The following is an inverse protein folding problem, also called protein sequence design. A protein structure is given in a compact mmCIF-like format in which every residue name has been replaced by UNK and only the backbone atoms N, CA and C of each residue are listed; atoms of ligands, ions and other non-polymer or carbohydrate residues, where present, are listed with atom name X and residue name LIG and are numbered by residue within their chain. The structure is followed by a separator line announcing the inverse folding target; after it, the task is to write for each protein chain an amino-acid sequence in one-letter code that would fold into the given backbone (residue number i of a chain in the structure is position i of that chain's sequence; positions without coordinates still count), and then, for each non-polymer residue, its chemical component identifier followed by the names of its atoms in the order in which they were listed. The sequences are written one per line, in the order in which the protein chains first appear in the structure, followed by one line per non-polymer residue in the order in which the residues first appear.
data_IF_301834323139
#
_entry.id   IF_301834323139
#
_cell.length_a   1.000
_cell.length_b   1.000
_cell.length_c   1.000
_cell.angle_alpha   90.00
_cell.angle_beta   90.00
_cell.angle_gamma   90.00
#
_symmetry.space_group_name_H-M   'P 1'
#
loop_
_entity.id
_entity.type
_entity.pdbx_description
1 polymer ?
#
# COMPACT_ATOMS: atom_id res chain seq x y z
N UNK A 1 14.44 -5.44 20.56
CA UNK A 1 13.62 -5.50 19.47
C UNK A 1 12.56 -6.37 19.72
N UNK A 2 11.90 -6.80 20.35
CA UNK A 2 10.57 -7.27 20.67
C UNK A 2 9.42 -6.30 21.03
N UNK A 3 10.17 -5.74 21.92
CA UNK A 3 9.20 -4.31 22.81
C UNK A 3 8.99 -3.40 21.73
N UNK A 4 9.52 -2.99 20.65
CA UNK A 4 9.28 -2.14 19.76
C UNK A 4 8.19 -2.46 18.39
N UNK A 5 7.99 -3.62 18.50
CA UNK A 5 6.99 -4.58 17.79
C UNK A 5 5.62 -4.42 18.24
N UNK A 6 5.85 -4.46 19.51
CA UNK A 6 4.65 -4.53 21.06
C UNK A 6 3.70 -2.86 20.93
N UNK A 7 4.68 -2.43 20.84
CA UNK A 7 4.13 -0.65 20.48
C UNK A 7 3.51 -0.67 19.28
N UNK A 8 4.31 -1.09 18.52
CA UNK A 8 3.95 -0.41 17.31
C UNK A 8 2.31 -1.29 16.90
N UNK A 9 2.00 -2.48 17.30
CA UNK A 9 0.86 -3.29 16.98
C UNK A 9 -0.49 -2.85 17.82
N UNK A 10 -0.02 -2.21 19.06
CA UNK A 10 -0.65 -1.98 20.29
C UNK A 10 -1.05 -0.13 19.60
N UNK A 11 -0.55 0.65 19.27
CA UNK A 11 -0.93 1.72 18.90
C UNK A 11 -1.86 1.44 17.32
N UNK A 12 -1.53 0.79 16.69
CA UNK A 12 -2.67 0.58 15.54
C UNK A 12 -3.67 0.26 15.85
N UNK A 13 -4.36 -0.82 16.75
CA UNK A 13 -5.52 -1.31 16.94
C UNK A 13 -6.07 -0.26 18.13
N UNK A 14 -5.67 0.39 18.76
CA UNK A 14 -6.28 1.57 19.51
C UNK A 14 -7.19 2.53 19.02
N UNK A 15 -7.00 2.71 17.53
CA UNK A 15 -7.27 3.63 16.56
C UNK A 15 -8.48 3.15 15.47
N UNK A 16 -8.22 1.41 14.76
CA UNK A 16 -9.01 0.57 14.48
C UNK A 16 -10.67 0.81 15.48
N UNK A 17 -10.42 0.42 16.59
CA UNK A 17 -11.75 -0.09 17.42
C UNK A 17 -12.53 1.57 17.54
N UNK A 18 -11.96 2.40 17.74
CA UNK A 18 -12.74 3.95 18.08
C UNK A 18 -13.66 4.13 16.62
N UNK A 19 -12.84 3.96 15.06
CA UNK A 19 -13.03 4.13 14.03
C UNK A 19 -14.97 2.67 13.41
N UNK A 20 -14.48 1.74 14.69
CA UNK A 20 -15.45 0.86 14.10
C UNK A 20 -16.37 1.10 15.17
N UNK A 21 -16.57 1.68 16.42
CA UNK A 21 -17.57 1.72 16.82
C UNK A 21 -18.62 3.09 16.26
N UNK A 22 -17.66 4.20 15.81
CA UNK A 22 -18.41 4.97 14.99
C UNK A 22 -19.47 4.49 13.62
N UNK A 23 -19.16 3.88 13.35
CA UNK A 23 -19.26 3.16 11.03
C UNK A 23 -20.04 2.17 11.92
N UNK A 24 -20.14 1.40 12.96
CA UNK A 24 -21.65 0.72 13.78
C UNK A 24 -23.40 1.53 13.78
N UNK A 25 -23.03 2.77 13.86
CA UNK A 25 -24.70 3.63 13.90
C UNK A 25 -24.95 4.04 12.36
N UNK A 26 -24.06 3.59 11.38
CA UNK A 26 -24.71 4.52 9.73
C UNK A 26 -25.29 2.99 9.56
N UNK A 27 -26.64 2.80 9.31
CA UNK A 27 -27.31 1.98 8.49
C UNK A 27 -26.76 1.94 7.03
N UNK A 28 -25.39 1.18 6.52
CA UNK A 28 -25.51 1.54 4.74
C UNK A 28 -25.60 0.43 4.26
N UNK A 29 -26.61 0.41 3.70
CA UNK A 29 -27.42 -0.63 2.68
C UNK A 29 -26.46 -1.36 1.84
N UNK A 30 -25.87 -2.43 1.76
CA UNK A 30 -24.75 -2.73 1.26
C UNK A 30 -24.59 -2.32 -0.33
N UNK A 31 -23.60 -1.68 -0.60
CA UNK A 31 -23.85 -1.36 -1.89
C UNK A 31 -23.17 -2.69 -2.76
N UNK A 32 -24.66 -3.09 -3.41
CA UNK A 32 -24.47 -4.46 -4.28
C UNK A 32 -24.06 -4.06 -5.59
N UNK A 33 -22.49 -3.09 -5.83
CA UNK A 33 -21.66 -3.43 -6.85
C UNK A 33 -20.48 -3.82 -6.04
N UNK A 34 -19.71 -4.78 -6.71
CA UNK A 34 -18.55 -5.82 -6.07
C UNK A 34 -17.47 -4.53 -5.96
N UNK A 35 -17.07 -4.37 -5.14
CA UNK A 35 -16.31 -3.24 -4.58
C UNK A 35 -15.26 -3.33 -5.05
N UNK A 36 -14.48 -4.75 -5.85
CA UNK A 36 -13.33 -4.39 -6.66
C UNK A 36 -13.35 -3.54 -7.57
N UNK A 37 -14.41 -3.44 -8.81
CA UNK A 37 -15.09 -2.57 -9.68
C UNK A 37 -14.55 -1.35 -9.44
N UNK A 38 -15.15 -0.54 -8.15
CA UNK A 38 -15.34 0.21 -7.73
C UNK A 38 -13.59 0.99 -7.21
N UNK A 39 -13.10 0.00 -6.37
CA UNK A 39 -12.13 0.34 -6.08
C UNK A 39 -11.01 0.71 -7.41
N UNK A 40 -10.93 -0.43 -8.47
CA UNK A 40 -10.47 -0.39 -9.30
C UNK A 40 -10.37 1.02 -10.40
N UNK A 41 -11.35 1.60 -10.92
CA UNK A 41 -12.07 2.60 -11.02
C UNK A 41 -11.56 3.68 -10.96
N UNK A 42 -11.23 3.57 -9.48
CA UNK A 42 -10.91 4.85 -8.58
C UNK A 42 -9.46 5.26 -8.83
N UNK A 43 -8.95 3.38 -8.22
CA UNK A 43 -7.34 3.34 -9.49
C UNK A 43 -6.90 3.69 -10.35
N UNK A 44 -7.87 3.57 -11.45
CA UNK A 44 -7.67 4.04 -13.18
C UNK A 44 -7.88 6.10 -13.11
N UNK A 45 -8.63 6.10 -11.97
CA UNK A 45 -8.54 8.03 -11.47
C UNK A 45 -7.60 8.47 -11.47
N UNK A 46 -6.80 7.69 -10.23
CA UNK A 46 -5.53 7.76 -9.26
C UNK A 46 -4.53 8.49 -10.60
N UNK A 47 -4.61 7.13 -11.55
CA UNK A 47 -2.95 6.86 -12.26
C UNK A 47 -3.57 7.13 -13.73
N UNK A 48 -3.91 8.03 -14.04
CA UNK A 48 -4.61 8.46 -15.70
C UNK A 48 -3.22 7.98 -16.70
N UNK A 49 -1.89 7.94 -16.21
CA UNK A 49 -0.81 7.96 -17.41
C UNK A 49 -0.04 6.81 -16.19
N UNK A 50 0.62 6.24 -17.35
CA UNK A 50 2.15 4.74 -16.81
C UNK A 50 3.16 6.17 -16.39
N UNK A 51 3.51 6.90 -17.19
CA UNK A 51 4.24 8.43 -16.32
C UNK A 51 3.29 9.49 -16.18
N UNK A 52 3.13 9.06 -14.91
CA UNK A 52 2.26 9.92 -13.92
C UNK A 52 3.31 10.06 -12.42
N UNK A 53 3.36 11.48 -11.80
CA UNK A 53 4.28 11.37 -10.62
C UNK A 53 3.81 10.57 -9.50
N UNK A 54 2.76 9.80 -9.35
CA UNK A 54 2.61 8.45 -8.15
C UNK A 54 3.33 7.18 -8.87
N UNK A 55 3.50 6.95 -9.99
CA UNK A 55 4.18 5.93 -10.43
C UNK A 55 5.37 6.01 -10.49
N UNK A 56 6.08 7.41 -10.27
CA UNK A 56 7.31 7.44 -10.19
C UNK A 56 7.95 7.49 -8.66
N UNK A 57 7.03 7.78 -7.73
CA UNK A 57 7.34 7.67 -6.21
C UNK A 57 6.79 6.28 -6.07
N UNK A 58 5.59 5.66 -6.79
CA UNK A 58 6.25 4.02 -6.52
C UNK A 58 7.19 3.33 -6.97
N UNK A 59 7.41 3.72 -8.19
CA UNK A 59 8.90 2.98 -8.77
C UNK A 59 9.96 3.49 -7.79
N UNK A 60 10.07 4.61 -7.37
CA UNK A 60 11.03 5.20 -6.37
C UNK A 60 11.03 3.68 -4.69
N UNK A 61 9.64 3.90 -4.60
CA UNK A 61 9.50 3.32 -3.26
C UNK A 61 10.06 1.71 -3.78
N UNK A 62 9.92 1.12 -4.68
CA UNK A 62 10.08 0.01 -5.07
C UNK A 62 11.18 -0.40 -5.33
N UNK A 63 12.18 0.83 -5.12
CA UNK A 63 13.80 0.83 -5.21
C UNK A 63 14.15 0.81 -3.99
N UNK A 64 13.59 1.75 -3.19
CA UNK A 64 14.19 2.03 -1.65
C UNK A 64 13.70 0.63 -0.80
N UNK A 65 12.89 0.08 -1.31
CA UNK A 65 12.31 -1.35 -0.22
C UNK A 65 12.95 -2.41 -0.67
N UNK A 66 13.67 -2.41 -2.14
CA UNK A 66 14.76 -3.81 -2.62
C UNK A 66 16.22 -3.04 -1.61
N UNK A 67 16.65 -1.83 -1.75
CA UNK A 67 17.64 -1.57 -0.84
C UNK A 67 17.59 -1.18 0.60
N UNK A 68 16.49 -1.38 1.02
CA UNK A 68 16.27 -1.31 2.88
C UNK A 68 16.52 -2.97 2.72
N UNK A 69 15.81 -3.58 2.10
CA UNK A 69 15.46 -5.63 2.60
C UNK A 69 17.32 -5.59 2.59
N UNK A 70 17.91 -5.01 1.22
CA UNK A 70 19.82 -5.31 1.11
C UNK A 70 20.07 -5.10 2.14
N UNK A 71 20.14 -3.87 2.61
CA UNK A 71 20.80 -3.48 4.09
C UNK A 71 20.83 -4.11 5.14
N UNK A 72 19.06 -4.22 5.48
CA UNK A 72 18.86 -4.98 6.55
C UNK A 72 19.44 -6.65 6.57
N UNK A 73 19.59 -6.72 5.48
CA UNK A 73 20.23 -8.55 5.42
C UNK A 73 22.09 -8.41 5.37
N UNK A 74 22.57 -7.26 5.18
CA UNK A 74 23.71 -7.69 5.32
C UNK A 74 24.09 -6.73 6.76
N UNK A 75 23.13 -6.24 7.11
CA UNK A 75 22.98 -5.90 8.70
C UNK A 75 23.18 -7.49 9.40
N UNK A 76 22.26 -8.26 9.18
CA UNK A 76 22.22 -9.69 10.08
C UNK A 76 23.28 -10.80 9.60
N UNK A 77 24.31 -10.26 8.46
CA UNK A 77 25.25 -11.08 7.95
C UNK A 77 26.32 -10.40 8.69
N UNK A 78 26.28 -9.16 8.95
CA UNK A 78 27.66 -8.83 9.82
C UNK A 78 27.32 -9.66 11.63
N UNK A 79 25.76 -9.27 12.03
CA UNK A 79 26.02 -10.00 13.55
C UNK A 79 26.34 -11.39 13.44
N UNK A 80 26.04 -12.09 12.38
CA UNK A 80 26.42 -13.24 12.42
C UNK A 80 27.93 -13.31 12.70
N UNK A 81 28.79 -12.78 11.69
CA UNK A 81 30.49 -12.54 11.79
C UNK A 81 30.94 -11.91 13.32
N UNK A 82 29.89 -11.19 13.54
CA UNK A 82 30.65 -10.66 15.16
C UNK A 82 30.45 -12.03 16.13
N UNK A 83 29.12 -12.48 16.25
CA UNK A 83 28.80 -13.90 17.17
C UNK A 83 29.68 -14.49 16.97
N UNK A 84 30.44 -15.17 15.84
CA UNK A 84 31.38 -15.78 15.50
C UNK A 84 32.87 -15.58 16.24
N UNK A 85 33.32 -14.04 15.86
CA UNK A 85 34.52 -13.49 16.78
C UNK A 85 34.75 -13.51 18.26
N UNK A 86 33.63 -13.33 18.79
CA UNK A 86 33.34 -13.26 20.28
C UNK A 86 33.45 -14.35 20.95
N UNK A 87 32.94 -15.55 19.83
CA UNK A 87 33.08 -17.30 20.25
C UNK A 87 34.79 -17.75 20.22
N UNK A 88 34.84 -16.91 19.31
CA UNK A 88 37.06 -17.62 18.79
C UNK A 88 38.11 -16.61 19.77
N UNK A 89 37.05 -15.67 20.44
CA UNK A 89 38.08 -14.67 21.57
C UNK A 89 39.09 -13.77 20.62
N UNK A 90 38.89 -13.39 19.45
CA UNK A 90 39.60 -12.31 18.65
C UNK A 90 39.18 -10.98 19.15
N UNK A 91 40.08 -10.28 19.93
CA UNK A 91 39.51 -9.00 20.50
C UNK A 91 39.74 -7.76 19.76
N UNK A 92 40.74 -8.30 19.01
CA UNK A 92 41.10 -6.96 18.15
C UNK A 92 40.34 -6.60 16.46
N UNK A 93 40.30 -8.58 15.82
CA UNK A 93 39.20 -7.84 15.08
C UNK A 93 38.22 -7.91 15.68
N UNK A 94 37.68 -8.36 16.54
CA UNK A 94 35.93 -7.76 17.22
C UNK A 94 35.76 -5.91 17.38
N UNK A 95 37.18 -5.71 17.46
CA UNK A 95 37.11 -3.87 17.28
C UNK A 95 36.52 -3.39 15.85
N UNK A 96 37.70 -4.03 14.95
CA UNK A 96 37.25 -3.54 13.51
C UNK A 96 36.03 -3.96 13.18
N UNK A 97 35.50 -5.10 13.53
CA UNK A 97 33.97 -5.48 12.56
C UNK A 97 32.71 -4.92 13.68
N UNK A 98 33.17 -4.25 14.77
CA UNK A 98 32.04 -3.90 15.73
C UNK A 98 31.89 -2.48 14.96
N UNK A 99 33.28 -1.12 14.26
CA UNK A 99 33.16 -0.42 13.34
C UNK A 99 32.37 -0.21 12.10
N UNK A 100 32.85 -1.44 11.63
CA UNK A 100 31.81 -1.89 10.37
C UNK A 100 30.25 -2.67 10.73
N UNK A 101 29.91 -2.90 11.04
CA UNK A 101 28.74 -3.13 11.86
C UNK A 101 27.70 -1.99 12.35
N UNK A 102 28.38 -0.86 12.57
CA UNK A 102 27.97 0.45 12.94
C UNK A 102 27.60 1.33 11.72
N UNK A 103 28.69 1.35 10.50
CA UNK A 103 28.72 1.87 9.15
C UNK A 103 27.33 1.44 8.53
N UNK A 104 27.63 -0.09 8.40
CA UNK A 104 26.28 -0.65 7.83
C UNK A 104 24.49 -0.52 8.64
N UNK A 105 25.07 -0.80 10.37
CA UNK A 105 23.86 0.03 10.16
C UNK A 105 22.61 1.29 10.48
N UNK A 106 23.96 2.50 10.07
CA UNK A 106 23.47 3.66 9.70
C UNK A 106 23.12 3.98 8.49
N UNK A 107 23.77 3.22 7.48
CA UNK A 107 23.31 2.72 5.67
C UNK A 107 21.97 1.93 5.90
N UNK A 108 21.31 1.29 6.70
CA UNK A 108 20.47 0.51 6.93
C UNK A 108 19.28 1.57 7.34
N UNK A 109 19.60 2.47 8.25
CA UNK A 109 18.53 2.97 9.28
C UNK A 109 18.17 4.35 7.98
N UNK A 110 19.28 5.06 7.21
CA UNK A 110 18.77 5.81 6.01
C UNK A 110 18.07 5.22 4.73
N UNK A 111 18.53 3.80 4.60
CA UNK A 111 17.47 3.17 3.58
C UNK A 111 16.00 2.95 4.45
N UNK A 112 16.05 2.54 5.77
CA UNK A 112 14.63 2.30 6.16
C UNK A 112 14.04 4.14 6.16
N UNK A 113 14.34 4.81 6.97
CA UNK A 113 13.93 6.35 6.17
C UNK A 113 13.70 6.83 5.42
N UNK A 114 14.09 6.64 4.01
CA UNK A 114 14.05 6.95 3.19
C UNK A 114 12.62 6.40 2.61
N UNK A 115 12.51 4.81 2.33
CA UNK A 115 11.16 3.99 2.55
C UNK A 115 10.45 4.38 3.32
N UNK A 116 10.32 4.98 3.96
CA UNK A 116 8.69 5.60 4.99
C UNK A 116 8.57 6.99 4.27
N UNK A 117 10.38 7.96 4.01
CA UNK A 117 9.46 8.95 3.80
C UNK A 117 8.98 8.89 2.46
N UNK A 118 9.41 8.22 1.22
CA UNK A 118 8.74 7.74 -0.17
C UNK A 118 7.41 7.02 0.02
N UNK A 119 7.33 6.26 1.00
CA UNK A 119 5.86 5.82 1.36
C UNK A 119 4.38 7.21 1.24
N UNK A 120 5.04 8.31 2.28
CA UNK A 120 4.27 9.25 2.15
C UNK A 120 4.11 10.14 1.53
N UNK A 121 5.18 10.14 0.25
CA UNK A 121 5.08 10.73 -0.63
C UNK A 121 4.13 10.55 -1.81
N UNK A 122 4.55 9.32 -2.01
CA UNK A 122 3.21 8.05 -2.45
C UNK A 122 1.65 8.69 -1.92
N UNK A 123 1.80 8.97 -0.98
CA UNK A 123 0.19 9.05 -0.22
C UNK A 123 -0.01 10.02 -0.80
N UNK A 124 0.00 11.56 -0.34
CA UNK A 124 0.24 13.02 -0.67
C UNK A 124 0.38 13.19 -2.25
N UNK A 125 0.77 12.31 -2.79
CA UNK A 125 1.02 12.79 -4.45
C UNK A 125 -0.55 11.83 -4.88
N UNK A 126 -1.05 10.40 -4.39
CA UNK A 126 -2.22 10.03 -4.79
C UNK A 126 -3.18 10.69 -4.14
N UNK A 127 -3.38 11.61 -3.16
CA UNK A 127 -4.24 12.59 -2.66
C UNK A 127 -4.47 13.68 -3.57
N UNK A 128 -3.50 14.19 -4.00
CA UNK A 128 -3.43 15.76 -4.94
C UNK A 128 -4.12 15.38 -5.85
N UNK A 129 -3.70 13.85 -7.10
CA UNK A 129 -4.51 13.93 -7.91
C UNK A 129 -6.18 13.56 -8.02
N UNK A 130 -6.04 12.96 -6.98
CA UNK A 130 -7.50 12.45 -6.37
C UNK A 130 -8.33 13.62 -6.26
N UNK A 131 -8.03 14.33 -5.26
CA UNK A 131 -8.83 15.58 -4.89
C UNK A 131 -8.41 16.61 -6.14
N UNK A 132 -7.76 16.58 -7.14
CA UNK A 132 -7.58 17.83 -8.16
C UNK A 132 -8.88 16.73 -9.37
N UNK A 133 -8.87 16.00 -9.73
CA UNK A 133 -9.41 14.98 -10.40
C UNK A 133 -11.20 14.91 -10.26
N UNK A 134 -11.03 14.99 -8.41
CA UNK A 134 -12.85 14.83 -8.30
C UNK A 134 -13.14 16.54 -8.32
N UNK A 135 -12.50 17.50 -7.83
CA UNK A 135 -12.82 19.12 -8.05
C UNK A 135 -12.77 19.40 -9.22
N UNK A 136 -12.11 18.83 -10.27
CA UNK A 136 -12.75 19.22 -11.75
C UNK A 136 -13.68 18.77 -12.36
N UNK A 137 -13.83 17.32 -11.69
CA UNK A 137 -15.45 16.43 -12.07
C UNK A 137 -16.52 17.43 -11.73
N UNK A 138 -16.57 18.05 -9.76
CA UNK A 138 -17.22 18.54 -9.43
C UNK A 138 -17.85 20.16 -10.25
N UNK A 139 -16.70 20.80 -10.46
CA UNK A 139 -16.60 22.78 -10.95
C UNK A 139 -17.24 22.13 -12.60
N UNK A 140 -17.27 21.11 -13.53
CA UNK A 140 -18.00 21.18 -14.16
C UNK A 140 -19.22 21.07 -14.64
N UNK A 141 -19.75 20.15 -13.28
CA UNK A 141 -20.60 19.99 -13.16
C UNK A 141 -22.17 21.05 -12.24
N UNK A 142 -20.85 21.76 -11.82
CA UNK A 142 -21.71 23.13 -11.11
C UNK A 142 -22.35 24.08 -12.44
N UNK A 143 -21.11 24.60 -12.81
CA UNK A 143 -20.96 25.50 -14.35
C UNK A 143 -22.45 25.14 -15.48
N UNK A 144 -22.45 23.91 -15.88
CA UNK A 144 -23.83 23.12 -16.23
C UNK A 144 -24.70 23.52 -15.43
N UNK A 145 -24.87 23.50 -14.17
CA UNK A 145 -26.18 23.76 -13.52
C UNK A 145 -26.47 25.22 -13.90
N UNK A 146 -25.26 26.60 -13.25
CA UNK A 146 -25.91 27.55 -13.43
C UNK A 146 -26.07 28.10 -14.91
N UNK A 147 -25.58 27.52 -15.93
CA UNK A 147 -25.91 28.16 -17.26
C UNK A 147 -27.49 27.56 -17.85
N UNK A 148 -27.92 26.95 -17.47
CA UNK A 148 -29.52 26.08 -17.56
C UNK A 148 -30.24 26.61 -16.64
N UNK A 149 -30.12 27.78 -15.47
CA UNK A 149 -30.60 28.28 -14.55
C UNK A 149 -31.21 29.93 -15.17
N UNK A 150 -29.82 29.75 -16.10
CA UNK A 150 -30.08 31.03 -16.72
C UNK A 150 -30.46 31.28 -18.04
N UNK A 151 -31.02 30.24 -18.76
CA UNK A 151 -31.63 29.92 -20.24
C UNK A 151 -32.98 29.81 -20.33
N UNK A 152 -34.05 29.38 -18.63
CA UNK A 152 -35.24 29.19 -19.13
C UNK A 152 -36.38 30.24 -19.31
N UNK A 153 -36.20 30.75 -20.33
CA UNK A 153 -37.42 31.27 -21.31
C UNK A 153 -36.91 31.54 -22.57
N UNK A 154 -36.79 30.22 -23.10
CA UNK A 154 -37.62 29.77 -24.45
C UNK A 154 -37.61 28.50 -24.57
N UNK A 155 -38.87 28.59 -25.56
CA UNK A 155 -39.57 26.99 -25.58
C UNK A 155 -39.00 25.99 -26.43
N UNK A 156 -39.47 24.71 -26.38
CA UNK A 156 -39.92 23.52 -26.68
C UNK A 156 -39.14 22.80 -27.82
N UNK A 157 -38.75 21.85 -27.46
CA UNK A 157 -38.37 20.60 -28.47
C UNK A 157 -37.57 19.64 -28.22
N UNK A 158 -36.64 19.96 -27.10
CA UNK A 158 -35.49 18.70 -27.35
C UNK A 158 -35.87 17.78 -26.03
N UNK A 159 -36.95 17.50 -25.20
CA UNK A 159 -37.27 17.09 -24.10
C UNK A 159 -37.21 15.71 -24.50
N UNK A 160 -36.53 15.00 -24.90
CA UNK A 160 -36.50 13.69 -25.15
C UNK A 160 -35.48 12.21 -24.84
N UNK A 161 -34.08 13.39 -24.89
CA UNK A 161 -32.53 12.55 -24.61
C UNK A 161 -32.36 12.75 -23.56
N UNK A 162 -32.50 13.67 -22.02
CA UNK A 162 -31.97 14.32 -21.19
C UNK A 162 -32.17 13.60 -19.76
N UNK A 163 -33.27 12.70 -19.56
CA UNK A 163 -33.79 12.47 -18.82
C UNK A 163 -32.80 10.95 -17.48
N UNK A 164 -31.26 10.69 -18.21
CA UNK A 164 -30.12 10.16 -17.24
C UNK A 164 -29.65 11.41 -16.20
N UNK A 165 -29.49 12.51 -17.30
CA UNK A 165 -28.48 13.52 -16.19
C UNK A 165 -29.30 13.97 -14.72
N UNK A 166 -30.43 14.19 -14.60
CA UNK A 166 -31.07 14.82 -13.50
C UNK A 166 -31.16 13.72 -12.32
N UNK A 167 -31.10 12.84 -12.69
CA UNK A 167 -31.26 11.88 -11.44
C UNK A 167 -29.94 11.55 -10.94
N UNK A 168 -28.59 12.15 -11.81
CA UNK A 168 -27.62 12.02 -10.72
C UNK A 168 -27.43 12.95 -9.64
N UNK A 169 -27.89 14.15 -10.87
CA UNK A 169 -27.48 15.40 -9.88
C UNK A 169 -28.31 15.23 -8.34
N UNK A 170 -29.66 15.07 -8.98
CA UNK A 170 -30.65 14.61 -7.39
C UNK A 170 -29.85 13.83 -6.17
N UNK A 171 -29.32 13.02 -6.74
CA UNK A 171 -28.13 12.05 -6.09
C UNK A 171 -26.70 12.80 -5.50
N UNK A 172 -26.20 13.96 -6.03
CA UNK A 172 -24.94 14.53 -5.54
C UNK A 172 -25.56 15.68 -4.68
N UNK A 173 -27.21 15.83 -4.96
CA UNK A 173 -27.64 17.15 -3.79
C UNK A 173 -27.94 16.54 -2.64
N UNK A 174 -27.92 14.76 -2.39
CA UNK A 174 -28.49 14.67 -1.43
C UNK A 174 -27.40 13.80 -0.61
N UNK A 175 -26.19 14.20 -0.92
CA UNK A 175 -25.28 13.68 0.03
C UNK A 175 -24.66 15.16 1.23
N UNK A 176 -25.26 14.58 1.93
CA UNK A 176 -24.69 15.80 3.14
C UNK A 176 -22.93 15.82 3.34
N UNK A 177 -22.61 16.95 3.59
CA UNK A 177 -21.16 17.06 3.26
C UNK A 177 -19.95 16.71 2.78
N UNK A 178 -20.35 16.97 1.17
CA UNK A 178 -19.59 16.67 -0.02
C UNK A 178 -18.61 16.98 -0.44
N UNK A 179 -18.16 18.27 0.64
CA UNK A 179 -16.79 18.76 0.75
C UNK A 179 -16.18 18.03 2.05
N UNK A 180 -16.21 17.58 2.68
CA UNK A 180 -16.06 16.84 3.93
C UNK A 180 -15.38 15.84 3.44
N UNK A 181 -16.87 15.03 2.97
CA UNK A 181 -16.39 13.64 2.77
C UNK A 181 -15.56 13.63 1.43
N UNK A 182 -15.25 14.18 0.33
CA UNK A 182 -14.36 14.44 -0.46
C UNK A 182 -12.79 14.64 -0.17
N UNK A 183 -12.29 15.40 1.06
CA UNK A 183 -11.61 15.39 1.68
C UNK A 183 -10.81 14.76 2.35
N UNK A 184 -11.78 14.32 3.73
CA UNK A 184 -11.95 13.35 4.64
C UNK A 184 -11.46 11.99 3.97
N UNK A 185 -12.09 11.40 3.26
CA UNK A 185 -12.05 9.84 2.61
C UNK A 185 -10.89 9.51 1.35
N UNK A 186 -10.32 10.79 0.57
CA UNK A 186 -9.57 10.68 -0.24
C UNK A 186 -8.28 10.87 0.84
N UNK A 187 -7.98 11.28 1.66
CA UNK A 187 -7.16 11.28 2.61
C UNK A 187 -6.73 9.85 3.21
N UNK A 188 -8.35 9.41 3.86
CA UNK A 188 -7.83 7.99 4.08
C UNK A 188 -8.01 6.42 3.03
N UNK A 189 -8.44 7.37 2.23
CA UNK A 189 -8.16 5.97 0.69
C UNK A 189 -6.53 6.05 0.36
N UNK A 190 -6.42 6.99 -0.30
CA UNK A 190 -4.88 7.67 -0.23
C UNK A 190 -3.84 6.89 0.54
N UNK A 191 -3.72 7.31 2.26
CA UNK A 191 -2.96 6.68 3.32
C UNK A 191 -3.13 5.00 3.39
N UNK A 192 -4.21 4.78 2.85
CA UNK A 192 -4.44 2.79 2.89
C UNK A 192 -4.24 2.19 1.31
N UNK A 193 -4.56 2.83 0.57
CA UNK A 193 -3.36 2.61 -0.51
C UNK A 193 -2.02 2.60 -0.73
N UNK A 194 -1.34 3.47 -0.23
CA UNK A 194 0.31 3.48 -0.06
C UNK A 194 0.19 2.27 1.01
N UNK A 195 -0.05 2.35 2.04
CA UNK A 195 0.05 1.11 3.06
C UNK A 195 -0.14 -0.05 2.22
N UNK A 196 -0.98 -0.64 1.56
CA UNK A 196 -1.59 -1.81 0.94
C UNK A 196 -0.30 -2.46 0.03
N UNK A 197 -0.15 -1.05 -1.11
CA UNK A 197 1.32 -0.88 -1.62
C UNK A 197 2.35 -1.50 -1.65
N UNK A 198 3.26 -1.35 -0.08
CA UNK A 198 4.20 -1.62 0.98
C UNK A 198 3.92 -2.83 1.44
N UNK A 199 2.62 -2.91 1.83
CA UNK A 199 2.41 -4.27 2.61
C UNK A 199 2.39 -5.55 1.69
N UNK A 200 2.06 -5.28 0.42
CA UNK A 200 1.98 -6.61 -0.90
C UNK A 200 3.41 -6.67 -1.53
N UNK A 201 4.01 -5.76 -1.34
CA UNK A 201 4.94 -5.66 -1.98
C UNK A 201 6.47 -5.96 -0.99
N UNK A 202 6.22 -5.72 -0.17
CA UNK A 202 7.45 -5.82 1.00
C UNK A 202 7.40 -7.72 0.86
N UNK A 203 6.92 -8.63 1.03
CA UNK A 203 6.85 -9.83 1.01
C UNK A 203 7.26 -10.58 -0.08
N UNK A 204 7.25 -10.12 -1.29
CA UNK A 204 7.33 -10.19 -2.30
C UNK A 204 9.21 -9.98 -2.49
N UNK A 205 9.42 -8.56 -2.41
CA UNK A 205 10.67 -8.15 -2.48
C UNK A 205 11.89 -8.63 -1.44
N UNK A 206 11.38 -9.15 0.24
CA UNK A 206 11.50 -10.27 0.92
C UNK A 206 12.02 -11.42 0.99
N UNK A 207 11.11 -12.25 -0.09
CA UNK A 207 11.39 -13.73 -0.79
C UNK A 207 12.62 -13.67 -1.69
N UNK A 208 12.03 -12.56 -2.75
CA UNK A 208 13.10 -12.62 -4.03
C UNK A 208 14.48 -12.47 -3.34
N UNK A 209 14.70 -11.82 -2.42
CA UNK A 209 16.31 -11.01 -1.93
C UNK A 209 16.73 -12.36 -0.97
N UNK A 210 16.20 -12.89 -0.57
CA UNK A 210 16.48 -13.85 0.35
C UNK A 210 16.59 -15.16 -0.07
N UNK A 211 15.90 -15.59 -1.15
CA UNK A 211 15.71 -16.46 -1.91
C UNK A 211 17.59 -16.67 -2.56
N UNK A 212 17.41 -15.25 -3.28
CA UNK A 212 18.95 -15.34 -3.78
C UNK A 212 19.94 -15.73 -3.05
N UNK A 213 20.25 -14.78 -1.92
CA UNK A 213 20.84 -14.96 -0.56
C UNK A 213 21.03 -16.58 -0.61
N UNK A 214 20.20 -17.32 -0.19
CA UNK A 214 19.97 -18.83 0.36
C UNK A 214 20.67 -19.74 -0.98
N UNK A 215 20.64 -19.34 -1.69
CA UNK A 215 20.66 -19.91 -3.24
C UNK A 215 22.58 -19.36 -3.70
N UNK A 216 22.68 -18.68 -3.26
CA UNK A 216 23.93 -18.59 -2.88
C UNK A 216 25.06 -18.87 -2.20
N UNK A 217 24.34 -19.54 -0.85
CA UNK A 217 24.73 -19.98 0.20
C UNK A 217 25.20 -21.58 0.16
N UNK A 218 23.56 -22.07 -0.16
CA UNK A 218 23.55 -23.40 -0.14
C UNK A 218 23.49 -24.21 -1.55
N UNK A 219 23.49 -23.47 -2.51
CA UNK A 219 23.28 -23.81 -3.88
C UNK A 219 21.98 -23.83 -4.68
N UNK A 220 21.96 -23.72 -5.84
CA UNK A 220 20.54 -24.15 -6.66
C UNK A 220 19.95 -25.22 -6.30
N UNK A 221 20.62 -26.38 -6.87
CA UNK A 221 19.97 -27.87 -6.50
C UNK A 221 19.82 -27.84 -4.97
N UNK A 222 20.52 -27.75 -4.02
CA UNK A 222 19.61 -27.82 -2.32
C UNK A 222 18.39 -27.04 -2.00
N UNK A 223 18.42 -25.70 -2.90
CA UNK A 223 17.48 -24.79 -2.57
C UNK A 223 15.95 -25.18 -3.81
N UNK A 224 16.44 -25.88 -4.36
CA UNK A 224 15.50 -26.18 -5.33
C UNK A 224 14.52 -27.98 -5.03
N UNK A 225 15.54 -29.19 -4.29
CA UNK A 225 14.83 -29.86 -3.50
C UNK A 225 14.34 -29.03 -2.08
N UNK A 226 14.57 -28.25 -1.88
CA UNK A 226 13.67 -27.84 -0.84
C UNK A 226 12.18 -27.05 -1.24
N UNK A 227 11.89 -26.57 -2.09
CA UNK A 227 11.03 -25.96 -2.81
C UNK A 227 10.43 -27.49 -3.25
N UNK A 228 10.92 -27.82 -3.96
CA UNK A 228 10.42 -29.18 -4.40
C UNK A 228 9.39 -30.16 -2.92
N UNK A 229 10.27 -30.19 -1.96
CA UNK A 229 9.84 -31.24 -0.86
C UNK A 229 8.55 -30.18 -0.27
N UNK A 230 8.62 -29.23 0.01
CA UNK A 230 7.28 -28.16 0.43
C UNK A 230 6.39 -28.29 -0.77
N UNK A 231 6.23 -28.66 -1.60
CA UNK A 231 5.68 -28.67 -2.45
C UNK A 231 5.15 -29.97 -2.50
N UNK A 232 5.44 -31.22 -2.60
CA UNK A 232 5.15 -32.65 -2.34
C UNK A 232 4.53 -32.49 -0.95
N UNK A 233 4.96 -32.22 0.28
CA UNK A 233 4.53 -32.10 1.57
C UNK A 233 2.82 -31.17 1.50
N UNK A 234 2.68 -30.29 1.04
CA UNK A 234 1.41 -29.59 0.59
C UNK A 234 0.57 -30.62 0.11
N UNK A 235 1.10 -31.06 -1.23
CA UNK A 235 0.08 -31.91 -1.95
C UNK A 235 -0.55 -33.26 -1.20
N UNK A 236 0.51 -33.87 -0.66
CA UNK A 236 0.18 -34.89 0.03
C UNK A 236 -0.92 -35.05 1.54
N UNK A 237 -0.55 -33.20 1.64
CA UNK A 237 -1.20 -32.96 3.19
C UNK A 237 -2.97 -33.15 2.55
N UNK A 238 -3.30 -32.30 1.39
CA UNK A 238 -4.22 -31.78 0.57
C UNK A 238 -4.98 -33.36 0.41
N UNK A 239 -3.98 -34.22 -0.02
CA UNK A 239 -4.67 -35.82 -0.53
C UNK A 239 -5.02 -36.26 0.27
N UNK A 240 -4.36 -36.61 2.03
CA UNK A 240 -4.56 -36.86 3.03
C UNK A 240 -5.99 -36.27 3.68
N UNK A 241 -6.24 -34.97 3.47
CA UNK A 241 -7.79 -33.75 3.88
C UNK A 241 -8.90 -34.54 3.11
N UNK A 242 -8.15 -34.57 1.99
CA UNK A 242 -9.65 -35.50 0.84
C UNK A 242 -10.47 -36.65 0.81
N UNK A 243 -8.58 -37.67 1.22
CA UNK A 243 -9.11 -39.42 1.56
C UNK A 243 -10.03 -39.70 2.94
N UNK A 244 -10.13 -38.26 4.05
CA UNK A 244 -10.44 -38.40 5.06
C UNK A 244 -12.12 -38.00 4.82
N UNK A 245 -12.51 -37.69 4.18
CA UNK A 245 -13.97 -37.63 3.97
C UNK A 245 -14.54 -38.20 2.47
#
# INVERSE_FOLDING_TARGET
MATFFFFWYSSGQSQLDEESEVMASVDAKPLKYSGLKAAISVMRLATPRMISVPSLWSALLMGSLIWKTRSQSSVNDSIGRLGEIVVKRKWNALAHTTMEFAVISVHAAIALATADLLQRMLSLSVRYYLTNSLQKKYRIKGVIDNDTISGVSDKSNHLRNRRGGQHILRMIAQIPDADARMTKDVEQWSDCFSLCVVNFTKPIIDCSVYSTKLVHRIGMYQFAQCIFYFFISGLLCHLSFFLSF
#
